data_IF_460087350359
#
_entry.id   IF_460087350359
#
_cell.length_a   1.000
_cell.length_b   1.000
_cell.length_c   1.000
_cell.angle_alpha   90.00
_cell.angle_beta   90.00
_cell.angle_gamma   90.00
#
_symmetry.space_group_name_H-M   'P 1'
#
loop_
_entity.id
_entity.type
_entity.pdbx_description
1 polymer ?
#
# COMPACT_ATOMS: atom_id res chain seq x y z
N UNK A 1 -6.21 -10.39 -14.11
CA UNK A 1 -6.36 -9.56 -12.74
C UNK A 1 -7.03 -10.78 -12.00
N UNK A 2 -7.19 -11.40 -11.10
CA UNK A 2 -8.56 -11.90 -10.32
C UNK A 2 -8.42 -11.47 -8.60
N UNK A 3 -10.07 -11.64 -8.43
CA UNK A 3 -10.44 -11.24 -6.72
C UNK A 3 -10.83 -12.73 -6.53
N UNK A 4 -10.80 -13.29 -5.30
CA UNK A 4 -10.91 -14.61 -4.57
C UNK A 4 -11.57 -14.61 -3.21
N UNK A 5 -12.53 -14.79 -2.93
CA UNK A 5 -12.99 -15.21 -1.75
C UNK A 5 -12.14 -16.51 -0.98
N UNK A 6 -11.09 -16.36 -0.22
CA UNK A 6 -10.98 -17.13 1.42
C UNK A 6 -9.72 -17.98 0.78
N UNK A 7 -8.95 -17.08 0.11
CA UNK A 7 -7.46 -18.13 -0.77
C UNK A 7 -7.09 -18.24 0.39
N UNK A 8 -5.86 -19.07 0.87
CA UNK A 8 -5.67 -20.06 2.06
C UNK A 8 -6.16 -20.30 3.02
N UNK A 9 -7.26 -19.47 3.73
CA UNK A 9 -7.68 -19.61 4.86
C UNK A 9 -9.03 -20.48 4.76
N UNK A 10 -9.90 -20.53 3.91
CA UNK A 10 -11.24 -20.74 3.69
C UNK A 10 -12.27 -19.58 3.30
N UNK A 11 -13.36 -19.91 2.84
CA UNK A 11 -14.59 -19.02 2.39
C UNK A 11 -14.69 -18.09 3.44
N UNK A 12 -15.03 -16.89 3.22
CA UNK A 12 -15.51 -15.86 4.04
C UNK A 12 -14.47 -15.09 4.91
N UNK A 13 -13.40 -15.80 4.77
CA UNK A 13 -12.02 -15.62 5.76
C UNK A 13 -11.17 -14.35 5.08
N UNK A 14 -11.22 -14.47 3.93
CA UNK A 14 -9.81 -13.35 3.52
C UNK A 14 -10.87 -13.07 1.85
N UNK A 15 -10.49 -11.74 1.65
CA UNK A 15 -10.67 -11.18 0.17
C UNK A 15 -8.68 -11.30 -0.52
N UNK A 16 -8.40 -11.80 -0.93
CA UNK A 16 -7.34 -11.86 -1.66
C UNK A 16 -7.49 -11.26 -3.50
N UNK A 17 -6.74 -11.14 -3.70
CA UNK A 17 -6.40 -10.97 -5.40
C UNK A 17 -4.80 -10.48 -5.91
N UNK A 18 -4.97 -10.80 -7.22
CA UNK A 18 -3.64 -10.99 -7.70
C UNK A 18 -3.72 -10.55 -9.23
N UNK A 19 -2.57 -10.54 -9.86
CA UNK A 19 -2.37 -10.49 -11.13
C UNK A 19 -1.28 -11.43 -11.77
N UNK A 20 -1.10 -11.71 -13.33
CA UNK A 20 -0.51 -11.55 -14.01
C UNK A 20 0.18 -11.02 -15.07
N UNK A 21 1.03 -10.76 -15.68
CA UNK A 21 1.44 -9.81 -16.88
C UNK A 21 2.47 -10.10 -17.70
N UNK A 22 2.01 -10.60 -19.26
CA UNK A 22 2.82 -11.11 -20.02
C UNK A 22 3.78 -9.66 -20.54
N UNK A 23 5.44 -10.41 -20.54
CA UNK A 23 6.32 -9.38 -20.37
C UNK A 23 6.67 -10.14 -22.86
N UNK A 24 5.85 -9.17 -22.83
CA UNK A 24 6.18 -9.71 -24.52
C UNK A 24 7.35 -8.51 -25.41
N UNK A 25 8.09 -7.58 -24.41
CA UNK A 25 9.13 -6.88 -24.82
C UNK A 25 8.60 -6.21 -25.84
N UNK A 26 7.29 -5.51 -25.64
CA UNK A 26 7.14 -4.43 -26.50
C UNK A 26 7.00 -3.59 -25.42
N UNK A 27 7.22 -1.93 -25.88
CA UNK A 27 7.35 -0.81 -25.51
C UNK A 27 6.18 -0.65 -24.80
N UNK A 28 4.88 -0.93 -25.36
CA UNK A 28 3.61 -0.68 -24.62
C UNK A 28 3.54 -1.43 -23.38
N UNK A 29 3.85 -3.19 -23.50
CA UNK A 29 4.18 -3.67 -22.25
C UNK A 29 4.98 -2.86 -20.99
N UNK A 30 6.06 -2.43 -21.73
CA UNK A 30 7.29 -1.77 -20.72
C UNK A 30 6.41 -0.64 -20.32
N UNK A 31 5.73 0.21 -21.00
CA UNK A 31 4.93 1.51 -20.10
C UNK A 31 3.75 1.22 -19.08
N UNK A 32 3.16 -0.47 -19.30
CA UNK A 32 2.24 -0.60 -18.26
C UNK A 32 3.20 -0.99 -17.27
N UNK A 33 4.20 -2.13 -17.40
CA UNK A 33 5.01 -2.49 -16.24
C UNK A 33 5.48 -1.16 -15.29
N UNK A 34 5.89 -0.27 -16.02
CA UNK A 34 6.15 1.19 -15.10
C UNK A 34 5.13 1.67 -14.16
N UNK A 35 4.11 1.21 -14.83
CA UNK A 35 2.76 1.77 -13.78
C UNK A 35 2.25 0.76 -13.29
N UNK A 36 2.03 -0.02 -13.14
CA UNK A 36 1.64 -1.05 -12.78
C UNK A 36 1.94 -1.91 -11.54
N UNK A 37 3.25 -2.10 -11.99
CA UNK A 37 4.69 -2.34 -10.30
C UNK A 37 3.90 -1.53 -9.24
N UNK A 38 4.33 -0.22 -9.66
CA UNK A 38 4.28 0.64 -8.39
C UNK A 38 3.15 0.49 -7.46
N UNK A 39 1.87 0.56 -8.23
CA UNK A 39 0.60 0.40 -7.86
C UNK A 39 0.28 -0.80 -7.16
N UNK A 40 1.10 -1.30 -7.62
CA UNK A 40 0.51 -3.06 -6.82
C UNK A 40 1.21 -3.31 -5.59
N UNK A 41 2.56 -2.97 -5.36
CA UNK A 41 3.33 -2.09 -3.88
C UNK A 41 2.74 -1.61 -3.55
N UNK A 42 2.74 -0.15 -3.76
CA UNK A 42 2.49 1.19 -2.64
C UNK A 42 0.96 0.85 -2.15
N UNK A 43 0.19 0.44 -3.45
CA UNK A 43 -0.88 0.65 -2.55
C UNK A 43 -1.17 -0.18 -0.95
N UNK A 44 -0.48 -1.47 -0.68
CA UNK A 44 -0.31 -2.45 0.37
C UNK A 44 0.26 -1.90 1.18
N UNK A 45 1.65 -1.21 0.66
CA UNK A 45 2.66 -0.28 1.77
C UNK A 45 1.84 1.05 2.42
N UNK A 46 1.18 1.80 1.41
CA UNK A 46 0.16 2.88 2.18
C UNK A 46 -0.64 2.87 2.92
N UNK A 47 -1.04 1.84 2.70
CA UNK A 47 -2.66 1.00 3.58
C UNK A 47 -1.69 0.70 5.38
N UNK A 48 -0.43 -0.26 5.06
CA UNK A 48 0.48 -0.70 6.06
C UNK A 48 0.97 0.49 6.76
N UNK A 49 1.22 1.50 6.41
CA UNK A 49 1.96 3.12 6.49
C UNK A 49 0.52 3.30 7.53
N UNK A 50 -0.84 3.98 6.92
CA UNK A 50 -1.90 4.51 7.25
C UNK A 50 -2.38 3.60 8.77
N UNK A 51 -2.33 2.41 8.93
CA UNK A 51 -2.26 1.13 9.83
C UNK A 51 -1.63 1.20 10.99
N UNK A 52 -0.48 2.49 10.65
CA UNK A 52 1.31 2.75 11.82
C UNK A 52 2.10 1.65 11.70
N UNK A 53 2.09 0.91 11.31
CA UNK A 53 3.50 0.56 11.15
C UNK A 53 4.90 0.99 10.30
N UNK A 54 5.96 1.08 11.14
CA UNK A 54 6.72 2.09 11.13
C UNK A 54 7.30 2.12 9.86
N UNK A 55 7.89 0.67 9.48
CA UNK A 55 8.39 0.57 8.65
C UNK A 55 7.94 1.27 6.91
N UNK A 56 7.07 0.86 6.79
CA UNK A 56 5.92 1.47 5.65
C UNK A 56 5.67 2.88 6.27
N UNK A 57 6.07 3.35 6.98
CA UNK A 57 5.62 5.02 7.13
C UNK A 57 7.25 5.29 6.36
N UNK A 58 7.83 4.48 6.86
CA UNK A 58 9.65 5.02 6.00
C UNK A 58 9.69 5.37 4.62
N UNK A 59 9.04 3.60 4.10
CA UNK A 59 8.89 3.57 2.58
C UNK A 59 8.01 4.82 2.11
N UNK A 60 6.62 4.70 2.58
CA UNK A 60 6.12 5.83 2.10
C UNK A 60 6.47 6.83 2.22
N UNK A 61 7.33 7.59 2.85
CA UNK A 61 7.92 8.76 3.12
C UNK A 61 9.07 9.17 2.24
N UNK A 62 9.95 8.18 1.98
CA UNK A 62 10.71 8.16 1.00
C UNK A 62 10.50 8.13 -0.02
N UNK A 63 8.99 7.13 -0.86
CA UNK A 63 7.87 7.05 -2.00
C UNK A 63 8.04 8.17 -2.44
N UNK A 64 7.30 8.95 -1.73
CA UNK A 64 6.79 10.27 -2.00
C UNK A 64 7.76 11.33 -2.38
N UNK A 65 9.50 11.31 -1.83
CA UNK A 65 10.00 12.23 -2.03
C UNK A 65 10.95 11.68 -3.40
N UNK A 66 11.25 10.32 -3.65
CA UNK A 66 11.66 9.72 -4.96
C UNK A 66 10.64 10.02 -5.90
N UNK A 67 9.15 10.27 -6.05
CA UNK A 67 8.51 9.89 -6.98
C UNK A 67 7.07 10.81 -6.51
N UNK A 68 7.64 12.14 -6.56
CA UNK A 68 6.42 13.44 -5.90
C UNK A 68 5.59 13.44 -6.97
N UNK A 69 6.05 13.33 -8.47
CA UNK A 69 5.23 13.69 -9.85
C UNK A 69 4.18 12.55 -10.38
N UNK A 70 4.82 11.57 -9.94
CA UNK A 70 3.21 10.50 -9.40
C UNK A 70 2.00 10.49 -8.72
N UNK A 71 2.18 11.54 -7.51
CA UNK A 71 1.24 11.32 -6.59
C UNK A 71 2.12 11.92 -5.45
N UNK A 72 0.86 11.73 -4.49
CA UNK A 72 1.68 11.48 -2.80
C UNK A 72 0.68 10.70 -1.96
N UNK A 73 1.02 9.90 -1.11
CA UNK A 73 0.76 9.18 -0.12
C UNK A 73 0.30 9.73 1.04
N UNK A 74 -0.62 9.90 1.75
CA UNK A 74 -0.77 10.26 3.15
C UNK A 74 -0.21 9.48 4.19
N UNK A 75 0.40 10.36 4.63
CA UNK A 75 1.45 9.72 6.09
C UNK A 75 0.78 9.86 7.09
N UNK A 76 0.42 8.95 8.20
CA UNK A 76 -0.05 9.13 9.34
C UNK A 76 0.50 9.91 10.50
N UNK A 77 0.27 10.85 11.25
CA UNK A 77 0.95 11.70 12.38
C UNK A 77 0.40 10.83 13.61
N UNK A 78 1.29 10.24 14.15
CA UNK A 78 1.26 9.21 15.61
C UNK A 78 0.42 10.17 16.69
N UNK A 79 -0.09 10.07 17.14
CA UNK A 79 -0.34 11.10 18.75
C UNK A 79 0.59 10.43 19.86
N UNK A 80 1.26 10.70 20.37
CA UNK A 80 1.56 10.22 21.84
C UNK A 80 0.58 9.67 22.78
N UNK A 81 0.96 8.40 23.64
CA UNK A 81 -0.15 8.24 24.08
C UNK A 81 -0.69 8.96 25.31
N UNK A 82 0.63 9.58 26.21
CA UNK A 82 0.01 10.57 26.42
C UNK A 82 -0.54 11.73 26.59
N UNK A 83 -0.77 12.10 25.53
CA UNK A 83 -1.89 13.20 24.94
C UNK A 83 -3.35 12.47 25.01
N UNK A 84 -3.60 11.12 25.06
CA UNK A 84 -4.63 10.24 24.17
C UNK A 84 -5.24 10.17 26.14
N UNK A 85 -4.13 9.48 26.66
CA UNK A 85 -4.49 9.19 28.28
C UNK A 85 -5.06 10.66 28.98
N UNK A 86 -4.39 11.62 28.52
CA UNK A 86 -5.13 13.33 28.83
C UNK A 86 -6.44 13.99 28.57
N UNK A 87 -6.37 13.34 26.95
CA UNK A 87 -7.74 13.75 26.61
C UNK A 87 -9.35 12.84 27.20
N UNK A 88 -9.12 11.25 26.89
CA UNK A 88 -9.83 10.46 27.12
C UNK A 88 -10.18 10.13 28.42
N UNK A 89 -9.59 10.68 29.65
CA UNK A 89 -9.92 10.21 30.91
C UNK A 89 -10.68 11.06 31.18
N UNK A 90 -11.84 10.39 31.78
CA UNK A 90 -13.31 11.46 32.34
C UNK A 90 -12.69 11.37 33.68
#
# INVERSE_FOLDING_TARGET
IALHNGGGVGIGKAVNGGFGMVLDGSQRVDAILSMAMPWDVMGGVARRAWARNEHAIEVCAEYNQAHAELGHVTLPYVVKDDVIDRVVKR
#
